data_IF_787425166739
#
_entry.id   IF_787425166739
#
_cell.length_a   1.000
_cell.length_b   1.000
_cell.length_c   1.000
_cell.angle_alpha   90.00
_cell.angle_beta   90.00
_cell.angle_gamma   90.00
#
_symmetry.space_group_name_H-M   'P 1'
#
loop_
_entity.id
_entity.type
_entity.pdbx_description
1 polymer ?
#
# COMPACT_ATOMS: atom_id res chain seq x y z
N UNK A 1 -9.36 -0.34 -20.73
CA UNK A 1 -9.52 1.12 -21.06
C UNK A 1 -9.84 2.13 -20.40
N UNK A 2 -9.11 3.03 -20.71
CA UNK A 2 -9.73 4.84 -19.59
C UNK A 2 -11.52 5.31 -20.62
N UNK A 3 -12.12 5.18 -20.25
CA UNK A 3 -13.33 5.94 -20.40
C UNK A 3 -14.54 6.60 -19.47
N UNK A 4 -14.37 7.73 -19.58
CA UNK A 4 -15.64 8.54 -18.84
C UNK A 4 -15.22 9.21 -18.10
N UNK A 5 -14.28 10.83 -18.05
CA UNK A 5 -15.33 11.55 -16.65
C UNK A 5 -16.33 12.20 -16.59
N UNK A 6 -17.32 12.08 -15.95
CA UNK A 6 -18.42 12.78 -15.86
C UNK A 6 -18.04 13.94 -14.90
N UNK A 7 -17.99 15.38 -15.69
CA UNK A 7 -18.08 16.78 -14.60
C UNK A 7 -19.02 16.93 -14.89
N UNK A 8 -19.98 17.11 -13.55
CA UNK A 8 -20.86 17.58 -13.26
C UNK A 8 -20.88 18.80 -12.34
N UNK A 9 -21.02 20.07 -13.63
CA UNK A 9 -20.92 21.57 -13.25
C UNK A 9 -22.56 22.24 -13.74
N UNK A 10 -22.79 23.05 -12.72
CA UNK A 10 -23.58 24.07 -12.47
C UNK A 10 -23.14 25.59 -12.61
N UNK A 11 -23.23 26.19 -13.76
CA UNK A 11 -23.31 27.66 -13.53
C UNK A 11 -24.53 28.07 -12.78
N UNK A 12 -23.95 28.92 -11.27
CA UNK A 12 -24.79 29.84 -10.65
C UNK A 12 -24.94 29.31 -8.95
N UNK A 13 -24.48 30.44 -8.64
CA UNK A 13 -24.45 30.85 -7.51
C UNK A 13 -24.41 29.78 -5.89
N UNK A 14 -24.87 28.65 -6.20
CA UNK A 14 -25.01 27.79 -5.51
C UNK A 14 -23.91 26.92 -5.05
N UNK A 15 -24.23 26.76 -3.96
CA UNK A 15 -22.83 25.76 -3.30
C UNK A 15 -22.73 24.07 -4.11
N UNK A 16 -23.56 23.60 -4.76
CA UNK A 16 -23.23 22.40 -5.72
C UNK A 16 -22.38 21.50 -4.70
N UNK A 17 -22.94 21.05 -3.67
CA UNK A 17 -22.75 19.84 -2.99
C UNK A 17 -23.26 18.82 -3.59
N UNK A 18 -21.87 17.70 -3.50
CA UNK A 18 -21.87 16.63 -4.51
C UNK A 18 -21.80 16.30 -5.55
N UNK A 19 -21.79 17.73 -6.32
CA UNK A 19 -20.98 17.78 -7.61
C UNK A 19 -19.37 17.84 -7.79
N UNK A 20 -18.66 17.14 -8.81
CA UNK A 20 -17.22 16.93 -9.14
C UNK A 20 -17.37 16.11 -10.07
N UNK A 21 -16.20 15.15 -10.28
CA UNK A 21 -15.66 14.54 -10.85
C UNK A 21 -15.84 13.20 -10.73
N UNK A 22 -16.06 12.45 -11.59
CA UNK A 22 -15.55 10.75 -11.19
C UNK A 22 -15.13 10.02 -12.73
N UNK A 23 -14.16 9.21 -12.32
CA UNK A 23 -13.38 8.41 -13.44
C UNK A 23 -13.72 6.96 -13.08
N UNK A 24 -14.24 6.10 -13.92
CA UNK A 24 -13.97 4.57 -14.08
C UNK A 24 -12.86 3.86 -14.68
N UNK A 25 -12.83 2.86 -14.06
CA UNK A 25 -11.39 2.00 -14.32
C UNK A 25 -12.22 0.66 -14.47
N UNK A 26 -12.41 0.19 -16.19
CA UNK A 26 -12.37 -1.28 -15.78
C UNK A 26 -11.14 -2.41 -16.03
N UNK A 27 -11.87 -3.04 -15.18
CA UNK A 27 -10.86 -3.90 -14.61
C UNK A 27 -11.36 -5.65 -14.06
N UNK A 28 -10.75 -6.68 -13.61
CA UNK A 28 -11.38 -8.12 -13.62
C UNK A 28 -12.35 -7.87 -12.26
N UNK A 29 -13.78 -8.92 -12.52
CA UNK A 29 -14.49 -9.05 -11.67
C UNK A 29 -14.67 -9.64 -10.59
N UNK A 30 -13.98 -10.40 -10.43
CA UNK A 30 -13.34 -11.60 -9.66
C UNK A 30 -11.77 -11.16 -8.73
N UNK A 31 -11.23 -10.06 -8.60
CA UNK A 31 -10.20 -9.81 -8.16
C UNK A 31 -10.67 -8.49 -6.83
N UNK A 32 -9.88 -8.67 -6.17
CA UNK A 32 -9.73 -7.47 -5.42
C UNK A 32 -8.66 -6.04 -5.42
N UNK A 33 -8.57 -4.86 -5.53
CA UNK A 33 -7.91 -3.36 -5.95
C UNK A 33 -7.63 -3.00 -4.27
N UNK A 34 -6.25 -2.81 -4.69
CA UNK A 34 -5.83 -1.75 -3.67
C UNK A 34 -5.92 0.00 -4.63
N UNK A 35 -6.86 1.00 -4.23
CA UNK A 35 -7.15 2.31 -4.92
C UNK A 35 -6.26 3.74 -4.31
N UNK A 36 -5.72 4.45 -4.89
CA UNK A 36 -5.18 4.99 -4.19
C UNK A 36 -5.31 6.89 -4.70
N UNK A 37 -5.50 7.85 -4.31
CA UNK A 37 -6.04 8.87 -4.84
C UNK A 37 -5.01 10.23 -4.38
N UNK A 38 -4.13 10.61 -4.73
CA UNK A 38 -3.45 11.76 -4.88
C UNK A 38 -4.03 13.14 -4.95
N UNK A 39 -4.46 13.92 -3.74
CA UNK A 39 -4.73 15.36 -4.05
C UNK A 39 -3.71 15.92 -3.81
N UNK A 40 -3.47 17.38 -4.30
CA UNK A 40 -2.69 18.38 -3.88
C UNK A 40 -3.10 19.69 -4.41
N UNK A 41 -3.85 20.58 -3.73
CA UNK A 41 -4.41 21.77 -4.35
C UNK A 41 -3.00 23.20 -4.16
N UNK A 42 -2.73 23.09 -6.15
CA UNK A 42 -2.13 24.30 -6.32
C UNK A 42 -2.18 25.85 -5.96
N UNK A 43 -3.44 25.84 -5.24
CA UNK A 43 -3.66 27.37 -5.44
C UNK A 43 -3.97 26.99 -3.46
N UNK A 44 -4.13 26.26 -2.72
CA UNK A 44 -3.76 26.24 -1.24
C UNK A 44 -4.92 26.99 -1.07
N UNK A 45 -6.19 26.75 -1.45
CA UNK A 45 -7.17 26.91 -1.15
C UNK A 45 -7.83 26.71 0.40
N UNK A 46 -7.54 27.65 1.44
CA UNK A 46 -7.86 27.17 2.36
C UNK A 46 -9.70 26.38 3.03
N UNK A 47 -10.46 26.81 2.08
CA UNK A 47 -11.80 26.78 2.52
C UNK A 47 -12.23 25.93 1.19
N UNK A 48 -11.77 25.07 0.37
CA UNK A 48 -12.15 23.87 -0.40
C UNK A 48 -12.03 22.64 0.04
N UNK A 49 -13.44 22.19 0.84
CA UNK A 49 -13.74 21.01 0.78
C UNK A 49 -14.25 19.97 0.30
N UNK A 50 -13.22 18.34 0.03
CA UNK A 50 -13.85 17.29 -1.56
C UNK A 50 -14.16 16.20 -0.09
N UNK A 51 -15.04 15.23 -0.78
CA UNK A 51 -15.11 14.25 0.05
C UNK A 51 -14.26 13.12 -1.48
N UNK A 52 -13.63 12.16 -0.98
CA UNK A 52 -13.15 11.56 -2.12
C UNK A 52 -13.89 9.86 -2.09
N UNK A 53 -14.56 9.34 -2.70
CA UNK A 53 -15.48 8.39 -3.35
C UNK A 53 -14.60 7.25 -3.73
N UNK A 54 -14.75 5.62 -3.62
CA UNK A 54 -14.30 4.56 -4.47
C UNK A 54 -15.73 3.89 -4.02
N UNK A 55 -16.77 3.77 -5.28
CA UNK A 55 -17.69 2.70 -5.10
C UNK A 55 -18.78 3.49 -4.56
N UNK A 56 -18.55 4.72 -4.76
CA UNK A 56 -19.84 5.53 -3.70
C UNK A 56 -19.70 5.80 -2.23
N UNK A 57 -18.81 4.69 -1.77
CA UNK A 57 -18.13 4.98 -0.41
C UNK A 57 -17.22 6.16 0.02
N UNK A 58 -17.23 6.84 1.33
CA UNK A 58 -16.24 7.53 1.32
C UNK A 58 -14.94 6.83 1.70
N UNK A 59 -13.81 7.69 1.47
CA UNK A 59 -12.65 7.09 1.99
C UNK A 59 -11.95 8.58 2.27
N UNK A 60 -12.37 9.39 1.97
CA UNK A 60 -11.84 10.69 3.13
C UNK A 60 -13.61 11.40 2.71
N UNK A 61 -13.89 12.21 4.15
CA UNK A 61 -14.99 12.95 4.76
C UNK A 61 -14.80 14.39 4.74
N UNK A 62 -15.11 15.51 3.97
CA UNK A 62 -14.60 17.02 4.13
C UNK A 62 -13.84 17.07 4.40
N UNK A 63 -12.71 16.91 3.51
CA UNK A 63 -11.14 17.14 3.60
C UNK A 63 -11.12 18.53 3.33
N UNK A 64 -10.42 19.24 3.62
CA UNK A 64 -10.05 20.51 3.32
C UNK A 64 -8.16 20.25 2.50
N UNK A 65 -8.42 20.71 1.18
CA UNK A 65 -7.55 20.37 0.24
C UNK A 65 -6.10 21.44 0.73
N UNK A 66 -4.98 21.11 0.59
CA UNK A 66 -3.39 21.82 0.72
C UNK A 66 -2.47 21.79 -0.32
N UNK A 67 -1.74 22.80 -0.36
CA UNK A 67 -0.70 22.37 -1.07
C UNK A 67 0.40 21.17 -1.02
N UNK A 68 0.08 20.78 0.36
CA UNK A 68 0.89 19.27 0.32
C UNK A 68 0.26 18.36 -0.40
N UNK A 69 1.17 17.29 -1.03
CA UNK A 69 0.34 15.85 -1.63
C UNK A 69 -0.07 15.00 -0.54
N UNK A 70 -1.20 14.99 -0.45
CA UNK A 70 -2.13 13.98 0.22
C UNK A 70 -2.31 12.57 -0.50
N UNK A 71 -2.41 11.48 0.08
CA UNK A 71 -2.59 10.07 -0.45
C UNK A 71 -3.92 9.64 0.41
N UNK A 72 -5.06 9.07 -0.05
CA UNK A 72 -5.84 9.04 0.32
C UNK A 72 -5.98 7.19 0.13
N UNK A 73 -5.67 6.05 0.58
CA UNK A 73 -5.68 4.32 0.10
C UNK A 73 -7.02 3.81 0.84
N UNK A 74 -7.50 2.82 -0.08
CA UNK A 74 -8.48 2.12 0.35
C UNK A 74 -8.10 0.15 -0.48
N UNK A 75 -8.15 -0.58 0.30
CA UNK A 75 -7.90 -1.76 0.02
C UNK A 75 -9.13 -2.64 0.14
N UNK A 76 -8.84 -3.65 -0.44
CA UNK A 76 -10.19 -4.39 -0.56
C UNK A 76 -10.96 -4.48 -1.65
N UNK A 77 -11.00 -3.14 -2.23
CA UNK A 77 -11.71 -2.67 -3.28
C UNK A 77 -12.40 -3.86 -4.50
N UNK A 78 -13.63 -4.09 -4.88
CA UNK A 78 -14.36 -5.04 -5.29
C UNK A 78 -14.43 -4.35 -6.82
N UNK A 79 -14.44 -4.57 -7.83
CA UNK A 79 -15.51 -3.85 -8.94
C UNK A 79 -17.00 -4.46 -8.87
N UNK A 80 -17.43 -3.47 -9.24
CA UNK A 80 -18.91 -3.63 -9.74
C UNK A 80 -19.34 -3.83 -11.18
N UNK A 81 -19.49 -5.41 -11.65
CA UNK A 81 -19.38 -5.17 -12.96
C UNK A 81 -17.97 -5.22 -13.73
N UNK A 82 -16.97 -4.98 -12.77
CA UNK A 82 -15.98 -4.77 -13.98
C UNK A 82 -15.71 -3.76 -14.02
N UNK A 83 -16.17 -2.52 -13.01
CA UNK A 83 -15.90 -1.78 -12.69
C UNK A 83 -15.67 -0.94 -11.46
N UNK A 84 -14.24 -0.56 -10.87
CA UNK A 84 -13.94 0.51 -10.36
C UNK A 84 -14.19 2.03 -10.39
N UNK A 85 -15.19 3.29 -9.49
CA UNK A 85 -15.70 4.16 -9.37
C UNK A 85 -14.78 5.04 -8.59
N UNK A 86 -14.21 6.26 -8.85
CA UNK A 86 -13.66 6.96 -8.04
C UNK A 86 -14.29 8.30 -8.51
N UNK A 87 -14.45 8.83 -7.09
CA UNK A 87 -14.59 9.97 -7.22
C UNK A 87 -14.40 10.81 -6.62
N UNK A 88 -13.92 12.77 -6.59
CA UNK A 88 -13.79 13.91 -6.23
C UNK A 88 -14.83 14.83 -6.30
N UNK A 89 -15.58 14.78 -4.85
CA UNK A 89 -16.92 15.89 -5.23
C UNK A 89 -17.15 16.52 -4.10
N UNK A 90 -17.83 17.56 -4.56
CA UNK A 90 -17.89 18.85 -3.30
C UNK A 90 -18.05 18.45 -1.90
N UNK A 91 -17.97 19.08 -0.75
CA UNK A 91 -18.87 18.59 0.54
C UNK A 91 -19.05 20.23 0.68
N UNK A 92 -20.39 20.07 1.70
CA UNK A 92 -21.12 20.79 1.96
C UNK A 92 -20.28 22.02 2.67
N UNK A 93 -19.02 21.87 3.58
CA UNK A 93 -18.28 22.57 4.10
C UNK A 93 -17.71 23.83 3.27
N UNK A 94 -17.26 23.23 1.79
CA UNK A 94 -16.97 23.90 0.85
C UNK A 94 -17.74 25.76 0.35
N UNK A 95 -16.90 26.26 0.14
CA UNK A 95 -17.74 28.00 -0.34
C UNK A 95 -18.13 28.01 -1.52
N UNK A 96 -18.99 28.94 -1.59
CA UNK A 96 -19.58 28.69 -3.37
C UNK A 96 -18.41 29.21 -4.18
N UNK A 97 -16.75 29.94 -3.83
CA UNK A 97 -16.53 30.68 -5.01
C UNK A 97 -14.90 29.46 -4.68
N UNK A 98 -15.19 28.33 -4.63
CA UNK A 98 -14.33 27.07 -4.70
C UNK A 98 -15.42 25.81 -5.41
N UNK A 99 -15.26 25.75 -6.86
CA UNK A 99 -15.72 24.88 -7.40
C UNK A 99 -15.37 23.78 -8.35
N UNK A 100 -13.98 23.85 -8.36
CA UNK A 100 -12.99 22.85 -9.13
C UNK A 100 -12.84 21.39 -8.18
N UNK A 101 -13.18 20.55 -9.40
CA UNK A 101 -13.04 19.09 -7.90
C UNK A 101 -10.87 18.70 -8.20
N UNK A 102 -11.24 18.31 -7.40
CA UNK A 102 -9.62 18.16 -7.47
C UNK A 102 -9.14 16.40 -7.25
N UNK A 103 -8.35 15.79 -8.11
CA UNK A 103 -7.77 14.67 -8.10
C UNK A 103 -6.13 15.35 -8.72
N UNK A 104 -5.37 14.74 -8.32
CA UNK A 104 -3.94 14.87 -9.10
C UNK A 104 -3.29 13.58 -9.56
N UNK A 105 -3.96 12.32 -8.90
CA UNK A 105 -3.69 10.60 -9.91
C UNK A 105 -4.49 9.94 -8.68
N UNK A 106 -4.25 9.05 -9.61
CA UNK A 106 -5.64 7.62 -9.14
C UNK A 106 -4.63 6.45 -9.88
N UNK A 107 -4.34 5.95 -8.72
CA UNK A 107 -3.50 4.32 -9.04
C UNK A 107 -4.64 3.26 -8.24
N UNK A 108 -4.85 2.04 -9.31
CA UNK A 108 -5.69 0.82 -9.28
C UNK A 108 -4.80 0.01 -8.91
N UNK A 109 -4.41 -1.16 -7.86
CA UNK A 109 -3.65 -1.85 -8.35
C UNK A 109 -4.24 -3.38 -7.46
N UNK A 110 -3.73 -4.19 -8.04
CA UNK A 110 -4.02 -5.47 -7.65
C UNK A 110 -3.96 -5.96 -6.10
N UNK A 111 -4.62 -5.88 -5.34
CA UNK A 111 -4.83 -6.58 -3.84
C UNK A 111 -4.03 -7.25 -3.29
N UNK A 112 -3.10 -7.31 -2.66
CA UNK A 112 -2.01 -8.61 -2.27
C UNK A 112 -2.28 -8.17 -0.75
N UNK A 113 -2.98 -7.67 -0.28
CA UNK A 113 -2.85 -7.18 1.11
C UNK A 113 -4.50 -8.12 2.24
N UNK A 114 -5.48 -7.29 1.54
CA UNK A 114 -6.73 -7.85 1.94
C UNK A 114 -7.20 -9.05 2.14
N UNK A 115 -7.17 -9.99 3.45
CA UNK A 115 -7.62 -11.10 3.37
C UNK A 115 -6.61 -12.31 2.92
N UNK A 116 -5.21 -11.97 2.74
CA UNK A 116 -4.38 -12.72 2.15
C UNK A 116 -2.94 -12.87 2.85
N UNK A 117 -2.59 -13.95 2.77
CA UNK A 117 -1.21 -14.29 3.65
C UNK A 117 -0.35 -14.90 2.90
N UNK A 118 0.98 -14.97 3.02
CA UNK A 118 2.01 -15.83 2.98
C UNK A 118 3.44 -16.08 4.44
N UNK A 119 3.48 -16.94 3.61
CA UNK A 119 4.86 -17.49 4.11
C UNK A 119 6.17 -16.63 3.08
N UNK A 120 7.18 -16.54 3.60
CA UNK A 120 8.22 -16.04 2.76
C UNK A 120 9.37 -17.00 2.86
N UNK A 121 9.46 -18.26 2.45
CA UNK A 121 10.94 -19.55 2.36
C UNK A 121 12.04 -19.06 1.65
N UNK A 122 12.79 -19.83 2.17
CA UNK A 122 14.17 -19.48 2.05
C UNK A 122 14.43 -20.63 1.04
N UNK A 123 14.61 -19.79 -0.38
CA UNK A 123 14.72 -21.09 -1.81
C UNK A 123 15.54 -22.01 -1.27
N UNK A 124 15.15 -23.15 -1.83
CA UNK A 124 15.98 -24.56 -1.88
C UNK A 124 15.63 -25.33 -0.32
N UNK A 125 14.62 -24.39 0.61
CA UNK A 125 15.05 -25.02 1.72
C UNK A 125 13.50 -25.36 2.57
N UNK A 126 13.54 -25.97 3.47
CA UNK A 126 11.82 -25.61 4.21
C UNK A 126 12.10 -24.49 5.27
N UNK A 127 12.60 -23.23 5.23
CA UNK A 127 13.13 -22.63 6.07
C UNK A 127 12.10 -20.98 5.81
N UNK A 128 11.20 -20.74 6.63
CA UNK A 128 10.19 -19.93 6.51
C UNK A 128 10.95 -18.71 7.52
N UNK A 129 10.98 -17.46 6.95
CA UNK A 129 11.22 -16.20 7.53
C UNK A 129 9.94 -16.21 9.07
N UNK A 130 10.40 -15.84 9.55
CA UNK A 130 8.98 -15.89 11.24
C UNK A 130 9.33 -14.56 11.90
N UNK A 131 8.41 -13.95 12.89
CA UNK A 131 8.69 -12.75 13.64
C UNK A 131 7.47 -13.36 14.96
N UNK A 132 8.05 -12.87 15.79
CA UNK A 132 7.42 -12.95 17.74
C UNK A 132 8.15 -11.92 18.31
N UNK A 133 6.89 -11.42 19.20
CA UNK A 133 7.51 -10.45 19.76
C UNK A 133 8.78 -10.64 21.03
N UNK A 134 8.45 -12.20 20.83
CA UNK A 134 9.59 -12.32 22.06
C UNK A 134 11.07 -12.76 21.44
N UNK A 135 11.11 -13.10 20.08
CA UNK A 135 12.05 -13.81 19.45
C UNK A 135 12.79 -12.66 18.73
N UNK A 136 12.01 -11.62 18.10
CA UNK A 136 12.77 -10.90 16.82
C UNK A 136 12.02 -11.36 15.69
N UNK A 137 12.63 -11.14 14.65
CA UNK A 137 13.09 -11.49 13.66
C UNK A 137 13.56 -12.94 13.22
N UNK A 138 13.37 -13.45 12.61
CA UNK A 138 13.96 -14.94 12.44
C UNK A 138 13.61 -16.24 11.16
N UNK A 139 14.51 -17.21 11.08
CA UNK A 139 13.80 -17.85 9.97
C UNK A 139 13.77 -19.60 11.25
N UNK A 140 12.66 -19.92 11.18
CA UNK A 140 12.92 -21.17 11.64
C UNK A 140 12.09 -22.66 10.33
N UNK A 141 12.16 -23.40 10.92
CA UNK A 141 10.98 -24.46 9.70
C UNK A 141 9.39 -24.37 9.60
N UNK A 142 9.61 -24.43 8.24
CA UNK A 142 8.29 -23.71 8.22
C UNK A 142 7.15 -24.40 8.74
N UNK A 143 6.17 -24.42 9.35
CA UNK A 143 5.17 -24.90 10.64
C UNK A 143 3.73 -24.80 10.17
N UNK A 144 3.53 -23.27 9.00
CA UNK A 144 2.43 -23.06 8.89
C UNK A 144 1.87 -22.39 10.28
N UNK A 145 2.47 -21.24 10.83
CA UNK A 145 2.07 -20.87 12.41
C UNK A 145 2.06 -19.07 11.89
N UNK A 146 1.31 -18.73 12.77
CA UNK A 146 1.26 -17.22 12.91
C UNK A 146 2.05 -16.35 12.39
N UNK A 147 3.67 -16.69 13.17
CA UNK A 147 4.43 -16.33 13.33
C UNK A 147 5.42 -16.17 11.94
N UNK A 148 5.19 -16.82 11.26
CA UNK A 148 5.39 -17.22 9.44
C UNK A 148 4.42 -16.48 8.39
N UNK A 149 3.24 -16.01 9.12
CA UNK A 149 2.41 -15.51 8.08
C UNK A 149 2.63 -13.55 7.82
N UNK A 150 2.83 -13.87 6.64
CA UNK A 150 3.44 -12.16 6.04
C UNK A 150 2.28 -11.57 5.27
N UNK A 151 1.92 -10.46 5.41
CA UNK A 151 1.06 -9.52 4.80
C UNK A 151 1.39 -8.53 4.28
N UNK A 152 1.55 -8.92 2.83
CA UNK A 152 2.13 -7.91 1.61
C UNK A 152 0.87 -6.47 1.31
N UNK A 153 1.34 -5.13 2.09
CA UNK A 153 0.24 -3.94 1.88
C UNK A 153 1.21 -3.25 0.52
N UNK A 154 0.33 -3.17 -0.56
CA UNK A 154 1.22 -2.52 -1.89
C UNK A 154 1.22 -0.78 -1.56
N UNK A 155 2.02 -0.16 -2.09
CA UNK A 155 1.97 1.13 -1.35
C UNK A 155 2.12 1.86 -3.07
N UNK A 156 1.46 3.00 -2.53
CA UNK A 156 1.70 4.19 -4.28
C UNK A 156 2.59 4.20 -5.06
N UNK A 157 3.80 3.89 -4.39
CA UNK A 157 5.20 3.73 -4.93
C UNK A 157 5.55 2.43 -5.86
N UNK A 158 4.59 1.89 -5.60
CA UNK A 158 5.11 0.25 -6.65
C UNK A 158 5.55 -0.53 -5.79
N UNK A 159 6.31 -0.59 -4.47
CA UNK A 159 6.76 -1.48 -3.52
C UNK A 159 5.86 -1.58 -2.96
N UNK A 160 5.64 -2.92 -1.72
CA UNK A 160 5.33 -3.01 -0.52
C UNK A 160 5.76 -2.70 1.01
N UNK A 161 5.23 -2.68 1.51
CA UNK A 161 5.50 -3.51 3.30
C UNK A 161 4.69 -4.54 3.61
N UNK A 162 6.05 -5.31 4.22
CA UNK A 162 6.15 -6.70 4.48
C UNK A 162 5.57 -6.68 5.85
N UNK A 163 4.26 -7.02 5.94
CA UNK A 163 4.19 -6.49 7.35
C UNK A 163 3.93 -7.77 8.73
N UNK A 164 3.98 -8.34 9.60
CA UNK A 164 4.28 -9.58 10.06
C UNK A 164 2.85 -9.11 11.03
N UNK A 165 2.09 -9.94 10.10
CA UNK A 165 0.41 -10.60 10.12
C UNK A 165 -0.33 -9.46 10.31
N UNK A 166 -1.09 -8.75 9.29
CA UNK A 166 -2.59 -8.17 9.70
C UNK A 166 -3.35 -8.27 8.10
N UNK A 167 -4.15 -8.77 8.44
CA UNK A 167 -5.17 -8.43 7.19
C UNK A 167 -6.61 -7.86 7.23
N UNK A 168 -6.95 -6.86 8.81
CA UNK A 168 -7.47 -5.44 8.95
C UNK A 168 -7.51 -5.49 10.65
N UNK A 169 -7.23 -4.42 11.26
CA UNK A 169 -7.71 -4.22 12.97
C UNK A 169 -8.73 -2.58 12.37
N UNK A 170 -9.83 -3.49 13.41
CA UNK A 170 -11.04 -2.33 12.99
C UNK A 170 -10.77 -1.15 14.15
N UNK A 171 -10.68 -0.16 13.27
CA UNK A 171 -10.37 1.36 14.11
C UNK A 171 -9.86 1.65 15.11
N UNK A 172 -9.64 1.16 15.78
CA UNK A 172 -8.43 1.43 17.30
C UNK A 172 -7.18 1.72 16.97
N UNK A 173 -6.58 2.22 16.49
CA UNK A 173 -5.17 2.86 15.83
C UNK A 173 -4.32 2.70 16.97
N UNK A 174 -4.71 2.05 18.22
CA UNK A 174 -3.60 2.17 19.49
C UNK A 174 -2.50 1.31 18.87
N UNK A 175 -2.70 0.41 17.80
CA UNK A 175 -1.10 -0.25 17.67
C UNK A 175 -1.40 -0.14 16.26
N UNK A 176 0.51 0.59 16.14
CA UNK A 176 1.27 0.06 14.39
C UNK A 176 1.31 -1.41 14.46
N UNK A 177 1.52 -1.63 12.81
CA UNK A 177 1.88 -3.07 12.80
C UNK A 177 3.33 -3.07 12.90
N UNK A 178 4.06 -4.39 12.93
CA UNK A 178 5.29 -4.54 13.04
C UNK A 178 5.57 -4.92 11.46
N UNK A 179 6.83 -4.38 10.73
CA UNK A 179 6.94 -4.52 9.38
C UNK A 179 8.26 -4.54 9.40
N UNK A 180 9.22 -5.53 7.82
CA UNK A 180 10.56 -5.65 7.57
C UNK A 180 10.99 -4.25 7.57
N UNK A 181 11.96 -4.35 7.99
CA UNK A 181 12.54 -3.08 8.28
C UNK A 181 14.13 -2.89 8.56
N UNK A 182 14.55 -1.81 7.54
CA UNK A 182 16.43 -2.06 7.49
C UNK A 182 16.32 -1.06 8.57
N UNK A 183 17.25 -1.15 9.77
CA UNK A 183 17.84 -0.76 10.97
C UNK A 183 18.27 0.53 10.33
N UNK A 184 17.95 1.86 11.60
CA UNK A 184 18.06 3.30 11.24
C UNK A 184 18.11 4.06 9.99
N UNK A 185 16.98 3.38 9.02
CA UNK A 185 17.37 3.61 7.71
C UNK A 185 18.71 3.71 6.63
N UNK A 186 19.73 2.66 6.98
CA UNK A 186 21.01 2.83 6.93
C UNK A 186 21.11 2.36 5.00
N UNK A 187 21.38 3.20 4.50
CA UNK A 187 21.56 2.97 2.83
C UNK A 187 22.97 1.44 2.66
N UNK A 188 23.99 1.38 3.68
CA UNK A 188 24.66 0.55 3.57
C UNK A 188 24.76 -0.69 3.54
N UNK A 189 26.03 -1.70 2.84
CA UNK A 189 26.08 -2.96 2.88
C UNK A 189 26.08 -3.80 4.32
N UNK A 190 25.30 -4.50 4.45
CA UNK A 190 25.69 -5.37 5.44
C UNK A 190 24.85 -4.73 6.99
N UNK A 191 23.69 -3.46 6.40
CA UNK A 191 23.14 -2.84 7.40
C UNK A 191 22.05 -4.12 8.08
N UNK A 192 21.82 -4.16 9.44
CA UNK A 192 20.74 -5.15 9.58
C UNK A 192 18.96 -5.03 9.58
N UNK A 193 18.80 -5.72 8.84
CA UNK A 193 17.76 -5.55 8.43
C UNK A 193 16.40 -6.06 9.80
N UNK A 194 15.64 -5.80 10.50
CA UNK A 194 14.93 -5.76 11.75
C UNK A 194 13.22 -6.15 11.22
N UNK A 195 12.56 -6.06 12.42
CA UNK A 195 11.48 -4.99 12.21
C UNK A 195 11.00 -4.11 13.34
N UNK A 196 10.15 -3.45 12.93
CA UNK A 196 10.20 -2.45 13.53
C UNK A 196 8.53 -1.57 12.80
N UNK A 197 7.79 -0.51 13.78
CA UNK A 197 6.70 -0.37 13.71
C UNK A 197 6.60 0.16 12.40
N UNK A 198 5.41 0.26 12.59
CA UNK A 198 5.15 1.03 10.54
C UNK A 198 5.51 2.07 11.04
N UNK A 199 5.89 3.08 10.00
CA UNK A 199 5.95 4.44 9.84
C UNK A 199 6.06 5.15 8.92
N UNK A 200 6.09 4.39 7.60
CA UNK A 200 6.11 4.79 6.06
C UNK A 200 7.47 5.08 5.70
N UNK A 201 8.03 4.99 6.23
CA UNK A 201 9.47 5.35 5.42
C UNK A 201 10.38 4.65 4.39
N UNK A 202 11.04 4.96 3.54
CA UNK A 202 11.43 3.88 2.69
C UNK A 202 12.58 3.08 2.79
N UNK A 203 12.65 3.15 3.94
CA UNK A 203 13.50 1.49 4.57
C UNK A 203 12.48 0.27 5.47
N UNK A 204 11.26 0.67 4.92
CA UNK A 204 10.39 -0.59 5.32
C UNK A 204 9.44 -0.85 3.92
N UNK A 205 9.72 -0.41 2.92
CA UNK A 205 9.81 -0.76 2.07
C UNK A 205 10.20 -1.37 0.84
N UNK A 206 9.47 -2.49 -0.28
CA UNK A 206 10.49 -3.63 -0.46
C UNK A 206 10.14 -4.23 -1.85
N UNK A 207 10.67 -3.73 -2.92
CA UNK A 207 10.06 -4.56 -4.41
C UNK A 207 10.48 -6.00 -4.28
N UNK A 208 9.86 -6.50 -5.24
CA UNK A 208 9.48 -8.12 -5.15
C UNK A 208 9.98 -8.57 -6.86
N UNK A 209 11.44 -8.78 -6.93
CA UNK A 209 11.74 -8.95 -8.28
C UNK A 209 12.10 -10.48 -8.63
N UNK A 210 11.14 -10.67 -9.68
CA UNK A 210 10.96 -12.32 -9.78
C UNK A 210 12.02 -13.23 -10.83
N UNK A 211 12.73 -14.25 -10.52
CA UNK A 211 13.51 -14.50 -10.86
C UNK A 211 13.00 -15.69 -12.21
N UNK A 212 13.88 -16.11 -13.05
CA UNK A 212 13.52 -17.43 -13.92
C UNK A 212 12.86 -18.91 -13.23
N UNK A 213 13.61 -18.97 -12.08
CA UNK A 213 13.53 -20.42 -11.23
C UNK A 213 12.09 -19.73 -10.32
N UNK A 214 11.57 -18.34 -10.15
CA UNK A 214 10.33 -18.60 -10.01
C UNK A 214 10.21 -18.02 -8.39
N UNK A 215 11.25 -17.86 -8.07
CA UNK A 215 12.27 -17.52 -6.65
C UNK A 215 11.94 -15.77 -6.90
N UNK A 216 12.09 -14.82 -5.90
CA UNK A 216 12.45 -13.90 -5.86
C UNK A 216 13.50 -13.47 -4.83
N UNK A 217 13.81 -12.20 -5.71
CA UNK A 217 14.93 -11.11 -4.45
C UNK A 217 14.00 -9.83 -4.00
N UNK A 218 13.93 -10.09 -2.64
CA UNK A 218 13.35 -8.79 -2.22
C UNK A 218 14.35 -7.54 -1.89
N UNK A 219 13.99 -6.67 -2.40
CA UNK A 219 14.76 -5.24 -2.61
C UNK A 219 14.34 -4.15 -1.63
N UNK A 220 15.35 -3.60 -0.59
CA UNK A 220 14.66 -2.33 -0.75
C UNK A 220 15.01 -1.71 -1.55
N UNK A 221 13.56 -0.67 -1.41
CA UNK A 221 13.45 0.63 -2.13
C UNK A 221 14.66 1.65 -1.86
N UNK A 222 14.89 1.75 -0.23
CA UNK A 222 15.58 2.84 0.32
C UNK A 222 17.19 2.57 -0.40
N UNK A 223 17.73 1.65 -0.15
CA UNK A 223 18.90 1.14 -0.62
C UNK A 223 19.65 0.62 -2.28
N UNK A 224 18.47 0.03 -3.05
CA UNK A 224 18.37 -0.90 -3.61
C UNK A 224 19.28 -2.09 -3.72
N UNK A 225 19.71 -2.78 -2.23
CA UNK A 225 19.63 -3.95 -1.79
C UNK A 225 19.11 -4.67 -1.30
N UNK A 226 19.58 -5.95 -0.94
CA UNK A 226 18.74 -6.90 -1.07
C UNK A 226 18.78 -7.72 0.07
N UNK A 227 17.40 -8.21 0.69
CA UNK A 227 17.39 -8.88 1.87
C UNK A 227 18.01 -10.40 1.77
N UNK A 228 19.06 -10.38 2.56
CA UNK A 228 20.00 -11.61 2.75
C UNK A 228 19.66 -12.48 3.82
N UNK A 229 19.77 -13.74 4.04
CA UNK A 229 20.07 -14.32 4.91
C UNK A 229 21.40 -14.76 5.40
N UNK A 230 21.80 -14.19 6.33
CA UNK A 230 23.02 -15.00 6.49
C UNK A 230 23.27 -15.66 7.87
N UNK A 231 23.44 -16.75 7.91
CA UNK A 231 23.98 -17.41 9.24
C UNK A 231 23.56 -16.79 10.54
N UNK A 232 22.23 -16.77 10.85
CA UNK A 232 21.33 -16.27 11.55
C UNK A 232 20.72 -14.96 11.86
N UNK A 233 21.58 -14.26 10.81
CA UNK A 233 21.36 -12.10 10.76
C UNK A 233 20.76 -12.74 9.28
N UNK A 234 19.71 -10.97 9.26
CA UNK A 234 19.44 -10.38 7.77
C UNK A 234 20.26 -9.40 7.83
N UNK A 235 20.21 -9.08 6.70
CA UNK A 235 21.31 -7.62 6.57
C UNK A 235 21.11 -7.02 4.93
N UNK A 236 20.59 -6.41 4.30
CA UNK A 236 20.97 -5.59 2.96
C UNK A 236 22.19 -5.94 2.09
N UNK A 237 22.61 -6.82 1.44
CA UNK A 237 23.43 -6.78 0.37
C UNK A 237 23.18 -6.93 -0.97
N UNK A 238 24.35 -6.81 -2.02
CA UNK A 238 24.00 -6.41 -3.61
C UNK A 238 23.89 -7.72 -3.59
N UNK A 239 23.32 -7.88 -4.70
CA UNK A 239 22.75 -8.96 -5.56
C UNK A 239 23.54 -10.02 -5.80
N UNK A 240 23.31 -11.71 -5.84
CA UNK A 240 24.16 -12.39 -6.87
C UNK A 240 24.31 -13.73 -5.79
N UNK A 241 23.40 -13.87 -4.16
CA UNK A 241 23.62 -14.89 -3.62
C UNK A 241 22.35 -15.78 -3.51
N UNK A 242 23.07 -17.10 -3.27
CA UNK A 242 21.37 -17.89 -3.38
C UNK A 242 20.96 -17.86 -1.50
N UNK A 243 21.43 -17.08 -0.59
CA UNK A 243 20.67 -17.17 0.48
C UNK A 243 19.60 -15.02 0.15
N UNK A 244 19.74 -15.04 -0.86
CA UNK A 244 18.44 -13.77 -1.10
C UNK A 244 17.40 -14.26 -2.02
N UNK A 245 17.35 -15.63 -2.05
CA UNK A 245 16.19 -16.34 -2.94
C UNK A 245 14.87 -16.44 -2.33
N UNK A 246 13.70 -16.13 -2.30
CA UNK A 246 12.66 -16.15 -1.48
C UNK A 246 11.69 -16.35 -2.18
N UNK A 247 10.78 -17.56 -1.83
CA UNK A 247 9.52 -18.03 -2.89
C UNK A 247 8.54 -17.91 -1.58
N UNK A 248 7.33 -17.72 -2.37
CA UNK A 248 6.23 -16.79 -1.53
C UNK A 248 4.92 -17.88 -1.88
N UNK A 249 4.91 -17.96 -0.68
CA UNK A 249 3.29 -19.01 -0.63
C UNK A 249 2.21 -18.52 -0.07
N UNK A 250 1.30 -18.32 -0.97
CA UNK A 250 -0.08 -18.28 0.04
C UNK A 250 -0.35 -18.96 0.46
N UNK A 251 -0.89 -18.47 2.17
CA UNK A 251 -1.29 -19.53 2.87
C UNK A 251 -3.12 -19.09 2.71
N UNK A 252 -3.83 -20.34 2.78
CA UNK A 252 -5.29 -20.49 2.22
C UNK A 252 -5.52 -21.12 3.40
#
# INVERSE_FOLDING_TARGET
MFYSVRYDYSDGGEKNVGKGVTYKFEVDKDERYAVFVGVKDPWNEKDRFIDIKVNGKLIANGHNTYNTLEVFEAFGIKADNGVITVSSVRDEKSLAAHLDPIISFIVIAKDTYSGVFRSIKLSGTNMALSYSPQKGLGVENYKMQDEQMWSLKYTVYGSYVILAKVPYVNDDKSETPQCLDVANGSREKGAQVITYRENGNANQRWFFEKQEDGSYLIKSENSGLYLTYNNGRFTQEEAGKENQKWVLEVIK
#
